data_IF_007390924743
#
_entry.id   IF_007390924743
#
_cell.length_a   1.000
_cell.length_b   1.000
_cell.length_c   1.000
_cell.angle_alpha   90.00
_cell.angle_beta   90.00
_cell.angle_gamma   90.00
#
_symmetry.space_group_name_H-M   'P 1'
#
loop_
_entity.id
_entity.type
_entity.pdbx_description
1 polymer ?
#
# COMPACT_ATOMS: atom_id res chain seq x y z
N UNK A 1 -37.07 0.88 2.07
CA UNK A 1 -36.13 0.72 2.58
C UNK A 1 -34.46 0.45 1.71
N UNK A 2 -34.37 0.95 0.78
CA UNK A 2 -33.32 0.68 -0.04
C UNK A 2 -32.42 -0.52 0.42
N UNK A 3 -32.04 -1.65 0.79
CA UNK A 3 -31.35 -2.71 0.69
C UNK A 3 -30.03 -2.07 -0.03
N UNK A 4 -29.23 -1.45 0.68
CA UNK A 4 -27.90 -0.95 0.37
C UNK A 4 -27.04 -2.07 0.88
N UNK A 5 -26.89 -2.96 -0.19
CA UNK A 5 -25.78 -3.95 -0.31
C UNK A 5 -24.15 -3.36 -0.34
N UNK A 6 -23.92 -3.03 1.11
CA UNK A 6 -22.50 -2.94 1.25
C UNK A 6 -21.93 -3.47 1.19
N UNK A 7 -20.95 -3.11 0.01
CA UNK A 7 -20.04 -4.24 -0.39
C UNK A 7 -18.70 -3.64 0.42
N UNK A 8 -18.65 -5.21 1.40
CA UNK A 8 -17.58 -4.59 2.31
C UNK A 8 -15.83 -4.50 2.12
N UNK A 9 -15.75 -3.40 1.55
CA UNK A 9 -14.15 -3.55 1.37
C UNK A 9 -13.48 -3.61 2.43
N UNK A 10 -12.61 -4.27 1.74
CA UNK A 10 -11.63 -4.71 2.69
C UNK A 10 -10.20 -3.56 2.98
N UNK A 11 -9.95 -3.69 4.36
CA UNK A 11 -8.76 -2.42 3.98
C UNK A 11 -7.56 -3.23 4.65
N UNK A 12 -6.56 -2.57 4.12
CA UNK A 12 -5.30 -2.99 4.63
C UNK A 12 -4.49 -1.82 4.52
N UNK A 13 -3.68 -2.25 5.94
CA UNK A 13 -2.24 -1.65 5.94
C UNK A 13 -0.72 -1.80 5.37
N UNK A 14 -0.99 -0.95 4.52
CA UNK A 14 0.45 -1.10 4.29
C UNK A 14 1.50 -0.28 4.42
N UNK A 15 3.19 -0.71 4.68
CA UNK A 15 4.27 -0.40 4.83
C UNK A 15 5.24 -1.23 3.99
N UNK A 16 5.67 -0.09 3.26
CA UNK A 16 7.00 -0.06 2.24
C UNK A 16 8.27 0.36 2.88
N UNK A 17 9.00 -0.76 2.89
CA UNK A 17 10.25 -0.07 3.05
C UNK A 17 11.40 -0.23 2.01
N UNK A 18 11.79 0.88 1.58
CA UNK A 18 12.88 0.58 0.60
C UNK A 18 14.45 0.85 1.48
N UNK A 19 15.18 0.28 0.60
CA UNK A 19 16.71 -0.14 0.74
C UNK A 19 17.41 0.13 -0.64
N UNK A 20 18.18 1.31 -1.01
CA UNK A 20 19.11 1.33 -1.73
C UNK A 20 20.39 1.17 -0.96
N UNK A 21 21.45 0.47 -2.08
CA UNK A 21 22.60 -0.04 -1.33
C UNK A 21 23.44 1.58 -1.14
N UNK A 22 23.96 1.31 0.08
CA UNK A 22 24.27 2.92 0.63
C UNK A 22 23.56 4.29 0.65
N UNK A 23 22.35 4.16 0.69
CA UNK A 23 21.35 5.13 1.33
C UNK A 23 20.80 5.06 2.56
N UNK A 24 20.01 6.13 2.81
CA UNK A 24 19.13 6.03 3.69
C UNK A 24 17.65 5.49 3.89
N UNK A 25 17.38 4.67 4.82
CA UNK A 25 15.81 3.63 4.34
C UNK A 25 14.91 4.54 4.35
N UNK A 26 14.03 5.11 3.22
CA UNK A 26 13.01 5.07 2.96
C UNK A 26 11.84 4.49 3.41
N UNK A 27 10.79 4.95 4.05
CA UNK A 27 9.74 4.33 4.69
C UNK A 27 8.43 4.93 4.35
N UNK A 28 7.34 4.42 3.53
CA UNK A 28 6.14 4.93 3.02
C UNK A 28 5.17 3.89 3.73
N UNK A 29 4.04 4.36 4.39
CA UNK A 29 2.91 3.49 4.91
C UNK A 29 1.54 4.28 4.40
N UNK A 30 0.42 3.56 4.03
CA UNK A 30 -0.70 4.12 3.60
C UNK A 30 -1.81 2.74 3.78
N UNK A 31 -3.04 2.97 3.48
CA UNK A 31 -4.08 2.02 3.38
C UNK A 31 -4.14 1.97 1.75
N UNK A 32 -4.32 0.68 1.46
CA UNK A 32 -5.39 -0.37 0.66
C UNK A 32 -6.55 -0.67 0.70
N UNK A 33 -7.32 0.19 0.07
CA UNK A 33 -8.65 -0.40 0.16
C UNK A 33 -9.33 -1.24 -1.67
N UNK A 34 -9.90 -2.25 -1.17
CA UNK A 34 -10.35 -3.20 -2.41
C UNK A 34 -11.69 -3.65 -1.87
N UNK A 35 -12.59 -3.34 -3.37
CA UNK A 35 -14.08 -3.62 -3.33
C UNK A 35 -14.06 -5.17 -2.48
N UNK A 36 -13.20 -5.96 -2.84
CA UNK A 36 -13.42 -7.45 -2.65
C UNK A 36 -13.01 -7.93 -1.15
N UNK A 37 -14.08 -8.54 -0.89
CA UNK A 37 -14.16 -9.24 0.54
C UNK A 37 -12.18 -9.50 0.81
N UNK A 38 -11.92 -9.89 0.71
CA UNK A 38 -10.39 -10.17 0.45
C UNK A 38 -9.49 -10.21 -0.98
N UNK A 39 -7.80 -9.93 -0.64
CA UNK A 39 -7.30 -9.33 -1.53
C UNK A 39 -5.96 -10.06 -0.85
N UNK A 40 -5.22 -10.90 -2.19
CA UNK A 40 -4.14 -11.28 -2.05
C UNK A 40 -3.14 -10.32 -1.63
N UNK A 41 -2.07 -10.91 -0.74
CA UNK A 41 -0.78 -10.05 -0.22
C UNK A 41 0.36 -9.76 -1.58
N UNK A 42 0.11 -10.74 -2.91
CA UNK A 42 0.81 -10.62 -3.49
C UNK A 42 0.58 -9.44 -4.55
N UNK A 43 -1.24 -9.54 -4.86
CA UNK A 43 -1.85 -8.55 -5.80
C UNK A 43 -1.37 -6.90 -4.88
N UNK A 44 -2.17 -7.00 -3.50
CA UNK A 44 -1.56 -5.41 -2.93
C UNK A 44 0.13 -5.22 -3.02
N UNK A 45 1.11 -5.84 -3.14
CA UNK A 45 2.57 -5.47 -3.31
C UNK A 45 2.83 -4.65 -4.64
N UNK A 46 2.02 -5.79 -5.87
CA UNK A 46 2.29 -5.45 -6.89
C UNK A 46 1.77 -4.04 -7.22
N UNK A 47 0.21 -3.47 -6.94
CA UNK A 47 -0.74 -2.70 -7.07
C UNK A 47 -0.15 -1.24 -6.47
N UNK A 48 0.27 -2.29 -5.18
CA UNK A 48 0.54 -0.73 -4.14
C UNK A 48 2.55 -0.47 -4.90
N UNK A 49 2.69 -0.86 -5.06
CA UNK A 49 4.30 -0.83 -5.76
C UNK A 49 4.26 0.46 -6.86
N UNK A 50 3.19 -0.25 -7.97
CA UNK A 50 3.12 0.55 -8.87
C UNK A 50 2.66 1.78 -8.74
N UNK A 51 1.60 2.08 -8.19
CA UNK A 51 1.61 3.26 -7.46
C UNK A 51 2.57 4.45 -6.97
N UNK A 52 3.06 3.89 -6.11
CA UNK A 52 4.44 4.23 -5.17
C UNK A 52 5.44 4.46 -6.16
N UNK A 53 5.88 3.60 -6.95
CA UNK A 53 7.25 3.72 -6.97
C UNK A 53 7.49 5.22 -8.25
N UNK A 54 6.41 5.61 -8.83
CA UNK A 54 6.71 7.02 -9.52
C UNK A 54 6.65 8.19 -9.34
N UNK A 55 6.26 7.94 -7.61
CA UNK A 55 6.10 9.35 -6.99
C UNK A 55 7.26 8.90 -5.98
N UNK A 56 8.17 8.76 -5.81
CA UNK A 56 9.77 8.10 -5.63
C UNK A 56 10.77 9.08 -6.00
N UNK A 57 11.06 10.29 -6.25
CA UNK A 57 12.49 10.80 -6.90
C UNK A 57 13.83 9.76 -6.44
N UNK A 58 13.72 8.75 -7.49
CA UNK A 58 14.72 8.21 -7.25
C UNK A 58 15.94 8.82 -7.91
N UNK A 59 16.09 9.54 -8.99
CA UNK A 59 17.03 10.07 -9.10
C UNK A 59 18.12 11.15 -8.81
N UNK A 60 16.88 11.88 -7.30
CA UNK A 60 17.15 12.99 -6.26
C UNK A 60 18.61 12.24 -5.43
N UNK A 61 17.97 10.78 -5.34
CA UNK A 61 18.34 9.79 -4.24
C UNK A 61 19.75 9.45 -4.78
N UNK A 62 20.04 9.69 -5.97
CA UNK A 62 21.05 8.89 -7.16
C UNK A 62 20.62 7.42 -6.51
N UNK A 63 19.54 6.73 -6.87
CA UNK A 63 19.25 5.67 -6.89
C UNK A 63 18.11 4.95 -8.08
N UNK A 64 19.00 4.09 -8.70
CA UNK A 64 18.16 3.45 -9.84
C UNK A 64 17.04 2.56 -9.19
N UNK A 65 15.94 2.80 -9.60
CA UNK A 65 14.48 2.15 -8.88
C UNK A 65 14.73 0.10 -9.25
N UNK A 66 16.19 0.03 -10.47
CA UNK A 66 15.95 -1.76 -10.32
C UNK A 66 17.50 -2.33 -9.05
N UNK A 67 17.93 -1.43 -8.26
CA UNK A 67 18.56 -1.73 -7.41
C UNK A 67 18.18 -1.68 -5.86
N UNK A 68 16.42 -1.50 -6.17
CA UNK A 68 16.37 -0.60 -4.17
C UNK A 68 15.75 -2.37 -4.21
N UNK A 69 15.85 -2.81 -3.23
CA UNK A 69 15.43 -4.08 -1.74
C UNK A 69 14.31 -3.44 -1.36
N UNK A 70 12.86 -3.80 -1.92
CA UNK A 70 11.59 -3.60 -1.41
C UNK A 70 11.31 -4.44 -0.28
N UNK A 71 10.88 -4.47 1.26
CA UNK A 71 10.14 -5.04 2.00
C UNK A 71 8.97 -4.12 2.61
N UNK A 72 8.09 -5.21 2.44
CA UNK A 72 6.22 -4.74 2.64
C UNK A 72 5.81 -5.58 3.63
N UNK A 73 5.37 -5.04 4.73
CA UNK A 73 4.45 -4.71 5.69
C UNK A 73 3.26 -5.11 5.43
N UNK A 74 2.23 -5.96 5.25
CA UNK A 74 0.70 -5.70 4.91
C UNK A 74 0.03 -6.55 6.16
N UNK A 75 -0.81 -5.74 6.74
CA UNK A 75 -1.54 -6.24 7.83
C UNK A 75 -3.06 -5.79 7.40
N UNK A 76 -4.11 -6.56 7.07
CA UNK A 76 -5.23 -6.59 7.19
C UNK A 76 -6.10 -6.00 8.23
N UNK A 77 -6.90 -4.88 8.47
CA UNK A 77 -7.32 -4.15 8.75
C UNK A 77 -8.77 -4.10 9.55
N UNK A 78 -8.98 -4.75 10.89
CA UNK A 78 -10.32 -5.54 11.36
C UNK A 78 -11.16 -3.71 11.98
N UNK A 79 -12.04 -3.41 11.22
CA UNK A 79 -12.73 -2.74 11.36
C UNK A 79 -14.23 -2.76 11.94
N UNK A 80 -14.89 -2.56 13.07
CA UNK A 80 -16.50 -2.82 13.18
C UNK A 80 -16.71 -1.58 12.05
N UNK A 81 -16.52 -0.32 12.00
CA UNK A 81 -17.12 0.86 11.30
C UNK A 81 -16.54 1.49 10.88
N UNK A 82 -16.33 2.28 9.41
CA UNK A 82 -15.43 3.32 8.76
C UNK A 82 -16.61 4.41 8.58
N UNK A 83 -16.14 5.35 9.06
CA UNK A 83 -17.05 6.86 9.58
C UNK A 83 -16.10 7.43 8.56
N UNK A 84 -16.70 7.97 7.43
CA UNK A 84 -15.91 9.53 6.57
C UNK A 84 -17.31 10.43 7.62
N UNK A 85 -16.58 11.64 7.60
CA UNK A 85 -17.03 12.81 8.56
C UNK A 85 -18.07 13.42 7.36
N UNK A 86 -17.63 13.19 6.29
CA UNK A 86 -18.80 13.78 4.94
C UNK A 86 -19.97 13.46 5.00
#
# INVERSE_FOLDING_TARGET
MENVKKELNALYSVSVSIFAKGYKKIVLSGIFVTKNKKCSHEKIKTKCWNFIAPQIPFEEYGISPEEVRKTFKISRIKNDFIFNEE
#
